data_IF_397059453830
#
_entry.id   IF_397059453830
#
_cell.length_a   1.000
_cell.length_b   1.000
_cell.length_c   1.000
_cell.angle_alpha   90.00
_cell.angle_beta   90.00
_cell.angle_gamma   90.00
#
_symmetry.space_group_name_H-M   'P 1'
#
loop_
_entity.id
_entity.type
_entity.pdbx_description
1 polymer ?
#
# COMPACT_ATOMS: atom_id res chain seq x y z
N UNK A 1 4.02 12.45 -6.37
CA UNK A 1 2.50 11.38 -6.54
C UNK A 1 1.01 12.09 -6.20
N UNK A 2 0.85 12.63 -4.89
CA UNK A 2 -0.06 13.02 -4.18
C UNK A 2 -0.87 14.43 -4.10
N UNK A 3 0.51 15.45 -4.48
CA UNK A 3 -0.55 16.73 -4.67
C UNK A 3 0.21 17.53 -3.08
N UNK A 4 1.07 17.02 -2.03
CA UNK A 4 0.58 17.20 -0.56
C UNK A 4 0.48 16.33 -0.03
N UNK A 5 0.31 14.85 -0.43
CA UNK A 5 0.05 14.02 0.56
C UNK A 5 -1.18 13.45 0.86
N UNK A 6 -1.67 12.69 1.85
CA UNK A 6 -2.77 11.92 2.19
C UNK A 6 -3.58 13.44 3.45
N UNK A 7 -4.81 12.92 3.10
CA UNK A 7 -5.39 14.18 3.78
C UNK A 7 -5.42 13.82 5.35
N UNK A 8 -5.75 14.19 6.08
CA UNK A 8 -5.74 14.50 7.69
C UNK A 8 -7.22 13.04 8.10
N UNK A 9 -7.08 11.99 8.12
CA UNK A 9 -8.28 10.51 8.88
C UNK A 9 -8.32 10.17 7.74
N UNK A 10 -7.59 10.35 6.05
CA UNK A 10 -7.84 9.57 5.08
C UNK A 10 -7.63 7.94 5.36
N UNK A 11 -8.12 6.78 4.66
CA UNK A 11 -8.38 5.90 4.70
C UNK A 11 -7.62 4.93 3.25
N UNK A 12 -6.87 4.81 3.70
CA UNK A 12 -6.02 4.83 2.16
C UNK A 12 -5.24 3.06 1.99
N UNK A 13 -5.89 2.91 0.80
CA UNK A 13 -5.58 1.32 0.92
C UNK A 13 -4.50 0.62 0.03
N UNK A 14 -3.54 0.70 0.16
CA UNK A 14 -2.43 -0.42 -0.14
C UNK A 14 -2.37 -2.04 -1.05
N UNK A 15 -2.83 -2.18 -2.09
CA UNK A 15 -3.13 -3.07 -2.64
C UNK A 15 -1.53 -3.77 -3.58
N UNK A 16 -1.52 -5.03 -3.42
CA UNK A 16 -0.53 -5.81 -4.58
C UNK A 16 0.03 -7.33 -3.67
N UNK A 17 0.72 -7.82 -4.88
CA UNK A 17 0.75 -9.33 -4.55
C UNK A 17 2.06 -9.35 -3.24
N UNK A 18 1.87 -10.28 -2.78
CA UNK A 18 3.16 -10.69 -2.15
C UNK A 18 5.04 -10.32 -2.59
N UNK A 19 5.59 -9.89 -1.97
CA UNK A 19 6.57 -9.26 -2.21
C UNK A 19 6.85 -7.90 -2.89
N UNK A 20 5.60 -7.37 -3.21
CA UNK A 20 5.81 -5.77 -3.68
C UNK A 20 5.92 -4.71 -3.30
N UNK A 21 6.33 -4.96 -1.54
CA UNK A 21 7.10 -4.15 -1.09
C UNK A 21 5.63 -3.41 0.10
N UNK A 22 4.57 -3.66 0.20
CA UNK A 22 3.70 -3.60 1.15
C UNK A 22 3.76 -2.99 2.18
N UNK A 23 4.64 -3.74 3.31
CA UNK A 23 4.98 -4.15 4.42
C UNK A 23 6.18 -2.57 4.58
N UNK A 24 6.54 -2.69 3.73
CA UNK A 24 7.74 -1.79 3.91
C UNK A 24 7.56 -0.11 3.55
N UNK A 25 6.47 -0.21 2.50
CA UNK A 25 5.75 1.30 2.23
C UNK A 25 4.99 1.66 3.58
N UNK A 26 4.39 0.62 3.82
CA UNK A 26 3.54 0.70 5.61
C UNK A 26 4.63 1.36 7.08
N UNK A 27 5.57 0.76 7.10
CA UNK A 27 6.98 1.32 8.07
C UNK A 27 7.32 2.51 7.31
N UNK A 28 7.27 2.32 6.06
CA UNK A 28 8.07 3.75 6.28
C UNK A 28 7.08 5.16 6.40
N UNK A 29 6.04 4.99 6.03
CA UNK A 29 5.04 5.84 6.36
C UNK A 29 4.16 6.05 8.12
N UNK A 30 4.61 5.23 8.82
CA UNK A 30 4.65 5.52 9.98
C UNK A 30 5.77 6.18 10.50
N UNK A 31 7.09 5.90 10.35
CA UNK A 31 8.61 6.26 10.40
C UNK A 31 8.73 7.80 10.13
N UNK A 32 8.07 7.87 8.77
CA UNK A 32 8.11 9.58 8.40
C UNK A 32 7.35 10.50 9.01
N UNK A 33 5.83 9.80 9.41
CA UNK A 33 5.13 10.13 10.56
C UNK A 33 5.89 10.74 11.92
N UNK A 34 6.42 10.09 12.40
CA UNK A 34 7.06 10.40 13.68
C UNK A 34 8.32 11.34 13.39
N UNK A 35 9.23 10.71 12.52
CA UNK A 35 9.92 11.99 12.11
C UNK A 35 10.28 13.32 11.64
N UNK A 36 9.42 13.13 10.61
CA UNK A 36 8.75 14.31 10.01
C UNK A 36 7.92 15.38 10.74
N UNK A 37 6.78 14.52 11.18
CA UNK A 37 6.13 15.49 11.59
C UNK A 37 5.44 15.31 13.02
N UNK A 38 6.05 14.62 13.74
CA UNK A 38 5.97 14.20 15.42
C UNK A 38 4.82 13.27 15.47
N UNK A 39 4.18 13.04 14.47
CA UNK A 39 3.21 11.90 14.16
C UNK A 39 2.98 10.26 15.36
N UNK A 40 2.59 10.33 16.65
CA UNK A 40 3.02 9.07 16.47
C UNK A 40 1.66 8.53 15.65
N UNK A 41 2.26 6.86 15.59
CA UNK A 41 1.80 5.41 14.91
C UNK A 41 1.89 4.57 15.25
N UNK A 42 0.65 3.32 14.72
CA UNK A 42 0.19 1.62 15.44
C UNK A 42 0.70 1.28 14.35
N UNK A 43 1.70 0.36 14.23
CA UNK A 43 1.61 -0.66 13.31
C UNK A 43 0.90 -2.06 13.75
N UNK A 44 -0.39 -2.71 13.28
CA UNK A 44 -1.01 -3.47 13.40
C UNK A 44 -0.86 -4.86 12.78
N UNK A 45 -0.45 -5.78 12.78
CA UNK A 45 0.04 -7.08 12.29
C UNK A 45 -0.98 -8.11 12.82
N UNK A 46 -1.53 -9.01 11.61
CA UNK A 46 -1.94 -10.13 12.17
C UNK A 46 -1.39 -11.93 11.28
N UNK A 47 -0.02 -11.28 11.16
CA UNK A 47 0.87 -12.44 10.26
C UNK A 47 2.05 -12.49 11.16
N UNK A 48 3.05 -11.89 10.95
CA UNK A 48 4.49 -10.90 11.18
C UNK A 48 4.44 -10.83 12.64
N UNK A 49 5.88 -11.93 13.49
CA UNK A 49 6.01 -11.93 14.96
C UNK A 49 6.62 -10.22 14.94
N UNK A 50 6.76 -10.13 16.02
CA UNK A 50 7.20 -8.55 16.76
C UNK A 50 8.77 -8.43 16.19
N UNK A 51 9.58 -9.40 16.68
CA UNK A 51 10.66 -9.08 16.59
C UNK A 51 11.60 -9.21 14.90
N UNK A 52 10.35 -9.99 13.63
CA UNK A 52 10.63 -10.12 12.97
C UNK A 52 10.80 -8.74 12.22
N UNK A 53 9.63 -7.61 12.34
CA UNK A 53 9.25 -5.97 12.00
C UNK A 53 10.55 -5.40 12.69
N UNK A 54 10.63 -5.60 13.79
CA UNK A 54 11.77 -4.80 14.43
C UNK A 54 13.39 -5.19 13.52
N UNK A 55 13.56 -6.23 13.21
CA UNK A 55 14.75 -6.99 12.59
C UNK A 55 14.60 -6.23 11.23
N UNK A 56 13.34 -6.80 10.50
CA UNK A 56 13.76 -5.71 9.36
C UNK A 56 13.51 -4.05 8.89
N UNK A 57 13.08 -3.81 10.00
CA UNK A 57 13.04 -2.47 10.17
C UNK A 57 14.50 -1.71 10.18
N UNK A 58 15.17 -2.01 11.05
CA UNK A 58 16.84 -2.00 10.94
C UNK A 58 17.58 -2.07 10.08
N UNK A 59 17.50 -2.96 9.01
CA UNK A 59 17.55 -2.74 7.47
C UNK A 59 17.38 -1.89 6.65
N UNK A 60 17.00 -0.74 7.37
CA UNK A 60 16.32 0.54 6.77
C UNK A 60 17.11 1.70 7.67
N UNK A 61 17.55 1.07 8.62
CA UNK A 61 18.05 2.35 9.79
C UNK A 61 16.92 2.79 10.02
N UNK A 62 15.89 2.31 10.21
CA UNK A 62 14.37 2.73 11.39
C UNK A 62 14.67 1.74 12.69
N UNK A 63 14.90 2.91 13.93
CA UNK A 63 15.05 2.29 15.41
C UNK A 63 13.99 1.68 15.85
N UNK A 64 12.58 1.34 15.59
CA UNK A 64 11.53 1.23 15.98
C UNK A 64 11.27 1.06 17.26
N UNK A 65 12.22 0.27 18.21
CA UNK A 65 12.14 0.10 19.42
C UNK A 65 12.41 1.26 20.50
N UNK A 66 13.49 2.01 19.44
CA UNK A 66 13.15 2.76 20.42
C UNK A 66 12.47 4.02 20.17
N UNK A 67 11.88 4.31 18.86
CA UNK A 67 10.50 4.75 18.81
C UNK A 67 9.39 4.54 19.77
N UNK A 68 9.08 3.12 20.23
CA UNK A 68 8.44 2.54 20.84
C UNK A 68 8.55 3.28 22.68
N UNK A 69 10.08 2.55 22.98
CA UNK A 69 10.59 2.80 24.61
C UNK A 69 10.12 5.15 24.43
N UNK A 70 10.05 5.44 23.15
CA UNK A 70 10.11 7.29 23.35
C UNK A 70 8.44 7.30 23.12
N UNK A 71 7.40 6.34 23.34
CA UNK A 71 5.82 6.44 23.13
C UNK A 71 5.39 7.38 22.00
N UNK A 72 6.54 6.95 20.76
CA UNK A 72 6.02 7.38 19.50
C UNK A 72 5.36 6.36 18.54
N UNK A 73 5.52 5.10 18.86
CA UNK A 73 4.97 3.99 17.94
C UNK A 73 4.83 2.76 18.64
N UNK A 74 4.05 2.16 18.35
CA UNK A 74 3.26 1.06 18.96
C UNK A 74 3.42 0.14 18.09
N UNK A 75 3.74 -1.50 18.15
CA UNK A 75 3.59 -2.77 17.62
C UNK A 75 2.37 -3.95 18.14
N UNK A 76 1.53 -4.06 17.49
CA UNK A 76 0.35 -5.13 17.76
C UNK A 76 0.39 -6.18 17.21
N UNK A 77 0.78 -7.69 17.39
CA UNK A 77 0.35 -8.57 16.61
C UNK A 77 -0.27 -9.28 17.47
N UNK A 78 -1.66 -9.22 16.94
CA UNK A 78 -2.85 -10.25 17.61
C UNK A 78 -3.40 -11.16 16.40
N UNK A 79 -4.84 -11.47 16.60
CA UNK A 79 -5.80 -12.17 15.90
C UNK A 79 -6.81 -11.39 15.46
N UNK A 80 -7.26 -11.00 14.05
CA UNK A 80 -8.64 -10.82 13.74
C UNK A 80 -9.58 -10.84 14.25
N UNK A 81 -10.18 -12.12 14.96
CA UNK A 81 -11.21 -12.51 15.80
C UNK A 81 -10.93 -11.26 17.03
N UNK A 82 -9.88 -11.22 17.63
CA UNK A 82 -9.81 -10.25 18.58
C UNK A 82 -9.77 -9.00 18.59
N UNK A 83 -9.72 -8.55 17.21
CA UNK A 83 -9.99 -7.15 16.94
C UNK A 83 -11.26 -6.82 16.73
N UNK A 84 -12.02 -7.66 16.27
CA UNK A 84 -13.55 -7.60 16.02
C UNK A 84 -14.49 -7.61 17.04
N UNK A 85 -14.08 -8.51 18.06
CA UNK A 85 -14.28 -8.69 18.90
C UNK A 85 -15.07 -7.43 20.26
N UNK A 86 -16.22 -6.55 19.95
CA UNK A 86 -16.82 -5.86 19.78
C UNK A 86 -17.51 -5.46 21.21
N UNK A 87 -17.36 -6.07 22.39
CA UNK A 87 -17.69 -6.16 23.43
C UNK A 87 -16.84 -5.82 24.58
N UNK A 88 -16.25 -4.58 24.96
CA UNK A 88 -15.70 -4.30 25.56
C UNK A 88 -14.49 -3.38 25.19
N UNK A 89 -13.55 -2.57 25.87
CA UNK A 89 -12.06 -1.92 25.42
C UNK A 89 -11.17 -3.70 24.78
N UNK A 90 -10.87 -3.13 23.55
CA UNK A 90 -10.10 -4.28 23.10
C UNK A 90 -8.33 -3.43 22.78
N UNK A 91 -7.50 -4.42 22.71
CA UNK A 91 -5.94 -3.48 22.97
C UNK A 91 -5.90 -2.60 22.17
N UNK A 92 -6.81 -2.50 21.22
CA UNK A 92 -6.60 -1.15 19.95
C UNK A 92 -7.47 0.04 20.70
N UNK A 93 -8.19 -0.02 21.25
CA UNK A 93 -8.74 1.07 22.47
C UNK A 93 -7.62 1.45 23.17
N UNK A 94 -7.25 0.77 23.69
CA UNK A 94 -6.38 1.23 25.47
C UNK A 94 -4.89 1.61 24.49
N UNK A 95 -4.34 1.21 23.70
CA UNK A 95 -3.16 2.00 22.60
C UNK A 95 -3.64 3.17 22.32
N UNK A 96 -4.84 2.86 21.80
CA UNK A 96 -4.72 4.64 21.15
C UNK A 96 -5.09 5.53 22.29
N UNK A 97 -6.15 5.09 23.58
CA UNK A 97 -5.80 5.90 24.86
C UNK A 97 -4.73 6.24 25.39
N UNK A 98 -3.62 5.29 24.79
CA UNK A 98 -1.86 5.38 25.78
C UNK A 98 -1.27 6.78 24.70
N UNK A 99 -1.89 6.14 23.60
CA UNK A 99 -0.35 6.37 22.54
C UNK A 99 -0.93 8.15 22.01
N UNK A 100 -2.10 8.20 21.70
CA UNK A 100 -2.89 9.16 21.18
C UNK A 100 -2.66 9.47 19.29
N UNK A 101 -2.22 8.02 18.89
CA UNK A 101 -1.76 8.13 17.24
C UNK A 101 -2.56 8.86 16.39
N UNK A 102 -2.12 9.57 15.36
CA UNK A 102 -2.61 9.92 14.31
C UNK A 102 -2.31 9.14 13.19
N UNK A 103 -1.55 8.18 13.09
CA UNK A 103 -1.34 7.15 11.93
C UNK A 103 -1.51 5.19 12.53
N UNK A 104 -2.14 4.82 11.83
CA UNK A 104 -2.21 3.04 11.68
C UNK A 104 -1.50 2.75 10.62
N UNK A 105 -1.21 1.59 10.61
CA UNK A 105 -0.90 1.32 9.32
C UNK A 105 -1.78 -0.65 9.66
N UNK A 106 -1.93 -1.42 9.41
CA UNK A 106 -2.71 -2.61 9.49
C UNK A 106 -2.10 -3.54 8.04
N UNK A 107 -1.85 -4.49 8.76
CA UNK A 107 -0.92 -5.36 7.80
C UNK A 107 -0.84 -7.35 8.22
N UNK A 108 -2.27 -7.60 7.38
CA UNK A 108 -3.13 -6.99 6.40
C UNK A 108 -4.55 -7.18 6.43
N UNK A 109 -5.49 -6.08 5.88
CA UNK A 109 -7.05 -6.25 5.84
C UNK A 109 -7.22 -7.44 5.44
N UNK A 110 -6.36 -8.10 4.51
CA UNK A 110 -7.10 -9.63 3.96
C UNK A 110 -7.20 -10.69 5.24
N UNK A 111 -6.46 -10.68 5.85
CA UNK A 111 -6.44 -11.78 7.01
C UNK A 111 -8.01 -11.78 7.34
N UNK A 112 -8.60 -10.83 7.11
CA UNK A 112 -9.89 -11.07 7.93
C UNK A 112 -11.04 -11.69 7.21
N UNK A 113 -10.27 -12.11 6.38
CA UNK A 113 -11.45 -12.95 4.90
C UNK A 113 -11.46 -14.48 5.67
N UNK A 114 -10.36 -15.20 6.64
CA UNK A 114 -10.38 -15.91 6.93
C UNK A 114 -11.58 -16.66 8.67
N UNK A 115 -11.47 -14.92 9.19
CA UNK A 115 -12.01 -15.07 10.31
C UNK A 115 -13.69 -14.69 10.04
N UNK A 116 -14.31 -13.80 9.37
CA UNK A 116 -15.57 -13.50 9.14
C UNK A 116 -16.28 -14.55 7.92
N UNK A 117 -17.58 -14.19 7.88
CA UNK A 117 -18.44 -15.66 7.11
C UNK A 117 -18.31 -14.95 5.40
N UNK A 118 -18.60 -15.41 4.93
CA UNK A 118 -18.49 -14.94 3.35
C UNK A 118 -19.97 -14.24 2.95
N UNK A 119 -19.78 -12.85 2.94
CA UNK A 119 -20.04 -11.59 2.39
C UNK A 119 -20.21 -10.40 3.90
N UNK A 120 -19.68 -10.90 4.81
CA UNK A 120 -19.39 -10.12 5.99
C UNK A 120 -18.03 -9.12 5.98
N UNK A 121 -17.07 -9.48 5.18
CA UNK A 121 -15.93 -8.86 5.07
C UNK A 121 -16.00 -7.17 4.92
N UNK A 122 -17.23 -7.05 4.01
CA UNK A 122 -16.85 -5.79 3.61
C UNK A 122 -17.68 -4.91 4.85
N UNK A 123 -18.79 -5.63 5.50
CA UNK A 123 -19.43 -5.08 7.07
C UNK A 123 -18.08 -4.73 8.03
N UNK A 124 -17.19 -5.49 8.10
CA UNK A 124 -16.63 -5.45 9.34
C UNK A 124 -15.20 -4.65 8.86
N UNK A 125 -14.96 -4.27 7.70
CA UNK A 125 -13.56 -3.44 7.10
C UNK A 125 -14.02 -2.29 7.00
N UNK A 126 -15.54 -2.18 7.11
CA UNK A 126 -16.46 -0.51 7.11
C UNK A 126 -16.24 -0.28 8.51
N UNK A 127 -16.73 -1.34 9.46
CA UNK A 127 -16.95 -1.22 10.55
C UNK A 127 -15.65 -0.16 11.26
N UNK A 128 -14.25 -1.61 11.20
CA UNK A 128 -12.65 -0.60 11.11
C UNK A 128 -12.58 0.80 10.69
N UNK A 129 -12.72 0.91 9.45
CA UNK A 129 -12.52 2.35 8.52
C UNK A 129 -13.10 3.28 9.30
N UNK A 130 -14.62 3.28 9.54
CA UNK A 130 -15.47 3.78 10.53
C UNK A 130 -14.89 4.14 11.71
N UNK A 131 -14.18 3.12 12.42
CA UNK A 131 -13.66 3.39 13.74
C UNK A 131 -12.67 4.10 13.94
N UNK A 132 -11.51 3.86 12.64
CA UNK A 132 -10.29 4.95 12.56
C UNK A 132 -10.81 6.24 12.03
N UNK A 133 -11.56 6.37 11.47
CA UNK A 133 -11.95 7.48 10.98
C UNK A 133 -12.68 8.67 11.90
N UNK A 134 -13.32 8.14 12.84
CA UNK A 134 -13.51 8.30 14.09
C UNK A 134 -13.05 8.85 15.08
N UNK A 135 -11.86 8.19 15.36
CA UNK A 135 -10.76 8.41 16.20
C UNK A 135 -9.64 10.06 15.43
N UNK A 136 -9.76 10.57 14.38
CA UNK A 136 -9.50 10.97 13.63
C UNK A 136 -7.98 10.65 13.46
N UNK A 137 -7.80 8.82 12.50
CA UNK A 137 -6.68 8.69 12.50
C UNK A 137 -6.60 8.78 10.85
N UNK A 138 -5.43 9.06 10.64
CA UNK A 138 -5.04 8.68 8.93
C UNK A 138 -4.65 7.01 8.94
N UNK A 139 -5.46 6.24 7.73
CA UNK A 139 -5.14 4.79 8.06
C UNK A 139 -4.57 4.13 6.94
N UNK A 140 -3.73 3.02 6.42
CA UNK A 140 -2.99 2.65 5.78
C UNK A 140 -3.58 1.38 6.01
N UNK A 141 -3.94 0.40 5.01
CA UNK A 141 -4.73 -0.75 5.19
C UNK A 141 -4.19 -1.38 4.05
N UNK A 142 -3.20 -2.64 4.36
CA UNK A 142 -2.78 -3.17 3.52
C UNK A 142 -3.77 -4.34 2.82
N UNK A 143 -3.21 -4.43 1.39
CA UNK A 143 -4.38 -5.65 1.39
C UNK A 143 -3.70 -6.98 0.24
N UNK A 144 -3.79 -7.97 0.21
CA UNK A 144 -2.70 -8.73 -0.66
C UNK A 144 -3.54 -9.09 -1.89
N UNK A 145 -3.86 -8.66 -2.99
CA UNK A 145 -4.21 -9.30 -4.10
C UNK A 145 -3.39 -10.58 -4.28
N UNK A 146 -4.32 -11.20 -4.80
CA UNK A 146 -4.10 -12.82 -5.00
C UNK A 146 -2.97 -12.95 -6.45
N UNK A 147 -2.40 -13.77 -6.71
CA UNK A 147 -2.26 -14.30 -8.24
C UNK A 147 -2.28 -13.27 -9.24
N UNK A 148 -2.36 -12.30 -9.83
CA UNK A 148 -3.05 -11.79 -10.98
C UNK A 148 -2.97 -12.69 -12.07
N UNK A 149 -3.45 -13.56 -12.33
CA UNK A 149 -4.13 -14.22 -13.63
C UNK A 149 -4.84 -13.19 -14.68
N UNK A 150 -4.62 -12.71 -15.66
CA UNK A 150 -5.46 -11.93 -16.33
C UNK A 150 -5.06 -10.31 -16.14
N UNK A 151 -5.45 -9.80 -17.00
CA UNK A 151 -5.68 -8.09 -17.19
C UNK A 151 -6.47 -7.29 -16.34
N UNK A 152 -6.96 -8.01 -14.70
CA UNK A 152 -7.54 -6.94 -14.40
C UNK A 152 -7.50 -6.95 -13.10
N UNK A 153 -6.69 -5.89 -12.57
CA UNK A 153 -6.12 -5.07 -10.79
C UNK A 153 -7.95 -5.45 -10.31
N UNK A 154 -7.85 -6.56 -9.60
CA UNK A 154 -9.41 -6.91 -9.11
C UNK A 154 -9.15 -6.05 -7.33
N UNK A 155 -8.86 -5.42 -7.21
CA UNK A 155 -9.13 -4.22 -5.99
C UNK A 155 -10.94 -4.26 -5.73
N UNK A 156 -11.49 -3.68 -6.86
CA UNK A 156 -12.92 -3.37 -6.69
C UNK A 156 -13.77 -5.04 -6.59
N UNK A 157 -13.13 -6.19 -6.87
CA UNK A 157 -14.03 -7.47 -6.58
C UNK A 157 -14.33 -7.72 -5.36
N UNK A 158 -13.29 -7.08 -4.41
CA UNK A 158 -13.62 -7.08 -2.85
C UNK A 158 -14.79 -5.91 -2.53
N UNK A 159 -14.67 -5.23 -3.25
CA UNK A 159 -15.74 -4.19 -2.86
C UNK A 159 -15.44 -3.19 -2.17
N UNK A 160 -13.74 -3.21 -1.46
CA UNK A 160 -13.25 -1.97 -0.54
C UNK A 160 -13.31 -1.24 -1.00
N UNK A 161 -13.20 -0.39 -2.28
CA UNK A 161 -12.71 0.65 -2.99
C UNK A 161 -13.74 1.86 -2.55
N UNK A 162 -14.99 1.77 -2.48
CA UNK A 162 -16.13 2.67 -1.83
C UNK A 162 -15.67 3.37 -0.20
N UNK A 163 -15.07 2.61 -0.12
CA UNK A 163 -14.94 2.56 1.75
C UNK A 163 -13.41 3.33 2.13
N UNK A 164 -12.82 3.64 0.95
CA UNK A 164 -11.37 4.15 0.81
C UNK A 164 -10.93 5.43 0.24
N UNK A 165 -10.34 6.60 0.74
CA UNK A 165 -10.06 7.82 0.09
C UNK A 165 -8.96 7.56 -0.76
N UNK A 166 -8.53 6.94 -0.99
CA UNK A 166 -6.81 6.67 -1.59
C UNK A 166 -6.98 4.97 -2.04
N UNK A 167 -6.54 4.70 -3.48
CA UNK A 167 -5.87 3.63 -3.62
C UNK A 167 -4.77 3.80 -4.22
N UNK A 168 -4.20 2.95 -3.88
CA UNK A 168 -2.18 2.59 -3.85
C UNK A 168 -2.23 1.38 -4.47
N UNK A 169 -1.83 1.09 -5.76
CA UNK A 169 -1.17 -0.28 -6.28
C UNK A 169 0.33 -0.50 -6.72
N UNK A 170 0.78 -1.66 -5.92
CA UNK A 170 1.80 -2.22 -5.76
C UNK A 170 2.07 -3.40 -6.97
N UNK A 171 2.76 -3.40 -8.23
CA UNK A 171 2.49 -4.63 -9.12
C UNK A 171 4.18 -4.90 -9.57
N UNK A 172 4.68 -5.80 -9.31
CA UNK A 172 5.64 -6.39 -9.74
C UNK A 172 5.56 -6.35 -11.44
N UNK A 173 6.29 -5.42 -12.60
CA UNK A 173 6.58 -5.46 -13.59
C UNK A 173 7.33 -6.81 -14.45
N UNK A 174 7.67 -7.16 -15.55
CA UNK A 174 8.61 -7.94 -16.40
C UNK A 174 8.98 -6.65 -17.51
N UNK A 175 10.12 -6.14 -17.38
CA UNK A 175 10.36 -5.02 -18.65
C UNK A 175 11.98 -5.48 -19.15
N UNK A 176 12.28 -6.09 -19.98
CA UNK A 176 13.76 -6.65 -20.54
C UNK A 176 14.35 -7.89 -20.24
N UNK A 177 13.19 -8.86 -19.14
CA UNK A 177 13.88 -9.51 -18.69
C UNK A 177 14.32 -9.65 -17.37
N UNK A 178 14.07 -8.09 -16.63
CA UNK A 178 14.22 -7.90 -15.36
C UNK A 178 12.95 -7.32 -14.89
N UNK A 179 12.57 -8.31 -13.13
CA UNK A 179 11.25 -7.29 -12.70
C UNK A 179 11.39 -6.21 -12.15
N UNK A 180 10.87 -5.12 -12.08
CA UNK A 180 10.58 -4.12 -11.73
C UNK A 180 9.59 -4.00 -10.66
N UNK A 181 9.97 -2.81 -10.24
CA UNK A 181 8.34 -2.74 -9.07
C UNK A 181 7.65 -1.19 -9.39
N UNK A 182 6.55 -1.47 -9.76
CA UNK A 182 5.84 -0.44 -10.40
C UNK A 182 4.84 0.08 -9.32
N UNK A 183 4.55 1.82 -9.10
CA UNK A 183 3.40 1.52 -8.39
C UNK A 183 2.62 3.10 -8.93
N UNK A 184 1.04 2.85 -9.04
CA UNK A 184 0.03 3.82 -9.16
C UNK A 184 -0.62 4.38 -8.71
N UNK A 185 -1.06 5.68 -8.45
CA UNK A 185 -2.59 5.85 -7.29
C UNK A 185 -3.60 5.18 -8.48
N UNK A 186 -4.68 4.97 -7.93
CA UNK A 186 -5.95 4.31 -8.82
C UNK A 186 -7.10 5.29 -8.16
N UNK A 187 -6.87 5.81 -7.16
CA UNK A 187 -8.04 6.76 -7.08
C UNK A 187 -7.37 7.59 -5.94
N UNK A 188 -8.07 8.75 -5.54
CA UNK A 188 -7.70 9.61 -4.61
C UNK A 188 -9.15 10.62 -4.73
N UNK A 189 -9.56 10.40 -3.21
CA UNK A 189 -10.72 11.59 -2.80
C UNK A 189 -9.83 13.06 -2.91
N UNK A 190 -10.85 14.04 -2.93
CA UNK A 190 -10.59 15.28 -2.34
C UNK A 190 -9.07 16.49 -3.09
N UNK A 191 -8.48 15.34 -3.79
CA UNK A 191 -6.96 16.17 -4.32
C UNK A 191 -6.64 15.48 -5.85
N UNK A 192 -6.17 16.31 -6.58
CA UNK A 192 -5.60 15.67 -8.02
C UNK A 192 -4.66 14.56 -7.59
N UNK A 193 -3.69 13.89 -7.91
CA UNK A 193 -3.45 13.04 -8.46
C UNK A 193 -1.98 12.47 -9.59
N UNK A 194 -1.03 11.92 -9.91
CA UNK A 194 -0.25 11.29 -10.67
C UNK A 194 -0.70 10.14 -11.09
N UNK A 195 -1.26 10.33 -12.48
CA UNK A 195 -2.20 9.25 -13.04
C UNK A 195 -0.72 8.05 -13.93
N UNK A 196 0.43 8.77 -13.45
CA UNK A 196 1.41 7.86 -14.30
C UNK A 196 1.46 6.92 -13.30
N UNK A 197 1.98 5.85 -14.24
CA UNK A 197 2.74 4.34 -13.47
C UNK A 197 3.96 4.59 -12.96
N UNK A 198 5.04 4.68 -12.09
CA UNK A 198 6.16 4.79 -11.99
C UNK A 198 7.00 3.75 -11.34
N UNK A 199 8.01 3.85 -11.68
CA UNK A 199 8.77 3.03 -11.23
C UNK A 199 9.06 2.90 -9.87
N UNK A 200 9.51 1.97 -8.88
CA UNK A 200 10.14 2.42 -7.62
C UNK A 200 10.89 1.02 -7.27
N UNK A 201 11.61 1.80 -6.42
CA UNK A 201 12.88 0.93 -5.94
C UNK A 201 12.83 0.73 -4.10
N UNK A 202 13.33 -0.61 -3.54
CA UNK A 202 13.38 -0.56 -2.47
C UNK A 202 14.85 -0.54 -2.35
N UNK A 203 15.73 0.48 -1.28
CA UNK A 203 16.80 0.93 -0.98
C UNK A 203 16.76 0.68 0.65
N UNK A 204 18.17 0.67 0.81
CA UNK A 204 18.03 1.03 2.21
C UNK A 204 17.67 2.27 2.87
N UNK A 205 17.30 3.70 2.35
CA UNK A 205 16.51 4.27 3.12
C UNK A 205 14.86 4.03 3.05
N UNK A 206 14.76 2.98 2.28
CA UNK A 206 13.38 2.49 2.30
C UNK A 206 12.81 2.72 0.70
N UNK A 207 11.49 2.62 0.18
CA UNK A 207 11.14 3.08 -1.15
C UNK A 207 11.35 4.21 -1.34
N UNK A 208 12.29 4.61 -2.44
CA UNK A 208 12.18 5.76 -3.75
C UNK A 208 11.58 5.69 -4.75
N UNK A 209 10.52 6.79 -4.92
CA UNK A 209 10.02 6.58 -6.10
C UNK A 209 10.61 6.98 -7.60
N UNK A 210 11.19 6.10 -8.44
CA UNK A 210 11.60 6.89 -9.67
C UNK A 210 10.74 7.33 -10.85
N UNK A 211 11.08 7.48 -11.90
CA UNK A 211 10.46 7.80 -13.03
C UNK A 211 9.58 7.16 -13.71
N UNK A 212 8.73 7.67 -14.27
CA UNK A 212 7.43 6.95 -14.80
C UNK A 212 8.04 6.02 -16.31
N UNK A 213 7.70 5.15 -16.22
CA UNK A 213 7.59 4.19 -17.61
C UNK A 213 7.07 4.53 -18.52
N UNK A 214 7.36 5.86 -19.21
CA UNK A 214 7.62 6.78 -20.05
C UNK A 214 7.39 6.17 -21.52
N UNK A 215 8.88 5.05 -21.97
CA UNK A 215 8.47 3.93 -22.66
C UNK A 215 8.19 2.60 -23.15
N UNK A 216 7.42 2.73 -22.62
CA UNK A 216 6.43 1.19 -22.10
C UNK A 216 4.98 1.48 -22.05
N UNK A 217 4.16 0.85 -23.04
CA UNK A 217 2.79 0.58 -23.04
C UNK A 217 2.30 -0.71 -22.42
N UNK A 218 1.58 -1.05 -21.74
CA UNK A 218 0.65 -2.60 -21.86
C UNK A 218 1.17 -3.12 -20.19
N UNK A 219 2.02 -1.85 -19.24
CA UNK A 219 3.02 -2.42 -18.45
C UNK A 219 1.58 -2.61 -17.66
N UNK A 220 0.68 -2.20 -16.76
CA UNK A 220 -0.43 -2.72 -16.24
C UNK A 220 -1.20 -3.97 -16.69
N UNK A 221 -1.18 -3.96 -17.64
CA UNK A 221 -1.74 -5.45 -18.15
C UNK A 221 -0.51 -6.69 -18.21
N UNK A 222 0.22 -6.45 -17.73
CA UNK A 222 1.29 -7.28 -17.48
C UNK A 222 2.14 -7.43 -19.29
N UNK A 223 1.40 -7.12 -20.31
CA UNK A 223 2.56 -7.01 -21.47
C UNK A 223 3.02 -6.28 -21.76
N UNK A 224 4.07 -5.72 -21.36
CA UNK A 224 4.61 -4.32 -21.50
C UNK A 224 5.52 -4.65 -23.27
N UNK A 225 5.31 -3.56 -23.81
CA UNK A 225 5.55 -3.24 -25.07
C UNK A 225 6.55 -1.83 -25.41
N UNK A 226 7.40 -1.66 -25.52
CA UNK A 226 8.58 -0.30 -25.82
C UNK A 226 7.80 0.76 -27.11
N UNK A 227 7.50 1.51 -26.98
CA UNK A 227 6.95 2.37 -27.35
C UNK A 227 7.26 3.04 -28.73
N UNK A 228 8.80 2.99 -28.62
CA UNK A 228 9.74 3.11 -29.79
C UNK A 228 9.87 2.28 -30.81
N UNK A 229 9.53 1.00 -30.77
CA UNK A 229 9.87 0.52 -31.92
C UNK A 229 8.63 -0.16 -32.80
N UNK A 230 7.68 0.29 -32.96
CA UNK A 230 6.40 0.39 -34.01
C UNK A 230 6.74 1.31 -34.83
N UNK A 231 6.63 3.09 -34.12
CA UNK A 231 7.49 3.83 -35.25
C UNK A 231 7.76 3.66 -36.48
N UNK A 232 9.22 2.93 -35.29
CA UNK A 232 10.26 2.40 -36.16
C UNK A 232 10.11 1.91 -37.27
N UNK A 233 9.36 0.83 -36.97
CA UNK A 233 8.82 -0.43 -38.07
C UNK A 233 8.20 0.22 -39.03
N UNK A 234 7.20 1.04 -38.65
CA UNK A 234 6.83 2.03 -39.87
C UNK A 234 6.99 2.93 -40.72
N UNK A 235 8.53 3.13 -40.24
CA UNK A 235 9.18 4.26 -41.08
C UNK A 235 9.60 2.98 -42.13
N UNK A 236 9.83 1.79 -41.87
CA UNK A 236 10.62 1.22 -42.38
C UNK A 236 9.69 0.59 -43.80
N UNK A 237 8.74 0.28 -43.28
CA UNK A 237 7.45 -0.50 -44.54
C UNK A 237 7.20 0.61 -44.94
N UNK A 238 6.76 2.05 -44.42
CA UNK A 238 6.58 3.29 -45.58
C UNK A 238 7.68 3.72 -46.61
N UNK A 239 8.88 3.33 -46.31
CA UNK A 239 10.13 3.60 -46.92
C UNK A 239 10.33 2.42 -47.95
N UNK A 240 10.06 1.20 -48.06
CA UNK A 240 9.87 0.17 -48.70
C UNK A 240 8.68 -0.10 -49.62
N UNK A 241 7.90 0.72 -49.26
CA UNK A 241 6.06 0.90 -50.47
C UNK A 241 6.40 1.97 -51.39
N UNK A 242 7.87 3.13 -51.23
CA UNK A 242 8.30 4.15 -52.22
C UNK A 242 8.92 3.84 -52.80
N UNK A 243 9.56 2.80 -52.97
CA UNK A 243 10.81 2.20 -54.18
C UNK A 243 10.13 0.83 -55.00
N UNK A 244 8.43 0.97 -55.24
CA UNK A 244 8.02 0.16 -56.14
C UNK A 244 7.05 1.29 -56.96
#
# INVERSE_FOLDING_TARGET
MLRGGFMEGDAVLVAGSAGSGKTTLALQYLVNGIVKFGEPGIYLTFEQMPDQIYRDAKNFGWDLRKMEEENKFRLICTSPDLLLESQGENLLDEVIKELHPRRIAIDSLSHLEMFVAKGDLRKEAYRLVSFLKTKGMSSLLIWEAGQMSGNSFSVTEVGLSFLVDCIVALKPVEIESAVRKALVILKMRGSDHDKQLRQFEITPAGIKIESAFSNYEGVMTGSPRRVGSEKFMEMFRGASEKRK
#
